data_IF_920899433887
#
_entry.id   IF_920899433887
#
_cell.length_a   1.000
_cell.length_b   1.000
_cell.length_c   1.000
_cell.angle_alpha   90.00
_cell.angle_beta   90.00
_cell.angle_gamma   90.00
#
_symmetry.space_group_name_H-M   'P 1'
#
loop_
_entity.id
_entity.type
_entity.pdbx_description
1 polymer ?
#
# COMPACT_ATOMS: atom_id res chain seq x y z
N UNK A 1 38.06 11.94 -13.87
CA UNK A 1 36.72 11.16 -14.21
C UNK A 1 36.12 12.73 -14.86
N UNK A 2 36.59 12.44 -16.55
CA UNK A 2 36.44 13.41 -17.27
C UNK A 2 35.09 12.31 -18.13
N UNK A 3 33.73 12.92 -18.41
CA UNK A 3 33.01 12.75 -19.85
C UNK A 3 34.12 12.44 -21.11
N UNK A 4 34.07 11.46 -21.40
CA UNK A 4 34.71 11.08 -22.47
C UNK A 4 33.72 11.53 -23.93
N UNK A 5 34.07 12.37 -24.81
CA UNK A 5 34.19 13.03 -25.39
C UNK A 5 33.39 12.61 -26.87
N UNK A 6 32.92 11.30 -26.72
CA UNK A 6 32.11 10.35 -27.53
C UNK A 6 30.70 9.88 -26.75
N UNK A 7 31.04 10.01 -25.40
CA UNK A 7 29.43 9.49 -24.45
C UNK A 7 28.94 11.12 -25.12
N UNK A 8 27.04 10.50 -25.23
CA UNK A 8 26.27 11.81 -25.35
C UNK A 8 26.24 12.62 -23.72
N UNK A 9 26.26 13.79 -23.98
CA UNK A 9 25.86 13.97 -22.44
C UNK A 9 24.72 14.25 -22.08
N UNK A 10 24.40 14.04 -20.10
CA UNK A 10 23.47 13.54 -19.75
C UNK A 10 22.18 13.92 -19.94
N UNK A 11 22.53 15.59 -20.66
CA UNK A 11 21.39 16.37 -20.69
C UNK A 11 20.53 15.55 -21.99
N UNK A 12 21.30 15.52 -22.83
CA UNK A 12 20.88 14.23 -24.12
C UNK A 12 20.00 13.16 -24.28
N UNK A 13 20.60 12.69 -22.84
CA UNK A 13 20.01 11.36 -22.69
C UNK A 13 18.84 11.22 -21.98
N UNK A 14 18.53 12.59 -20.93
CA UNK A 14 17.53 13.10 -20.45
C UNK A 14 16.29 13.60 -21.37
N UNK A 15 16.29 14.06 -22.09
CA UNK A 15 15.67 15.01 -23.48
C UNK A 15 15.66 13.73 -24.46
N UNK A 16 16.19 12.43 -24.76
CA UNK A 16 15.76 11.09 -25.62
C UNK A 16 14.85 10.38 -24.88
N UNK A 17 14.59 10.43 -23.55
CA UNK A 17 14.18 9.66 -22.98
C UNK A 17 12.84 10.31 -22.46
N UNK A 18 12.96 11.49 -22.24
CA UNK A 18 11.51 12.63 -22.07
C UNK A 18 10.65 12.77 -23.70
N UNK A 19 11.70 12.56 -24.77
CA UNK A 19 11.06 12.69 -26.39
C UNK A 19 10.59 11.12 -26.54
N UNK A 20 10.98 10.05 -26.31
CA UNK A 20 10.16 8.67 -26.20
C UNK A 20 9.36 8.63 -25.60
N UNK A 21 8.93 9.10 -24.01
CA UNK A 21 7.98 9.04 -23.51
C UNK A 21 7.01 9.67 -23.94
N UNK A 22 6.97 10.89 -24.82
CA UNK A 22 5.91 11.84 -25.27
C UNK A 22 5.47 11.06 -27.08
N UNK A 23 6.16 10.58 -27.42
CA UNK A 23 5.64 9.22 -28.53
C UNK A 23 4.90 8.58 -28.50
N UNK A 24 5.15 7.67 -27.06
CA UNK A 24 4.19 6.70 -26.58
C UNK A 24 2.55 6.94 -26.33
N UNK A 25 2.38 8.53 -25.48
CA UNK A 25 1.27 8.94 -25.03
C UNK A 25 -0.17 8.52 -26.37
N UNK A 26 0.32 9.13 -27.25
CA UNK A 26 -0.40 9.51 -28.67
C UNK A 26 -0.71 8.27 -28.91
N UNK A 27 0.05 7.04 -29.09
CA UNK A 27 -0.24 5.49 -29.28
C UNK A 27 -1.63 4.98 -28.16
N UNK A 28 -0.69 5.52 -26.90
CA UNK A 28 -1.45 5.17 -25.70
C UNK A 28 -2.65 5.81 -24.92
N UNK A 29 -3.39 7.19 -26.37
CA UNK A 29 -4.64 7.07 -26.06
C UNK A 29 -5.77 6.56 -27.63
N UNK A 30 -4.57 6.41 -28.36
CA UNK A 30 -5.34 6.06 -29.61
C UNK A 30 -5.94 4.70 -29.46
N UNK A 31 -4.94 3.58 -29.07
CA UNK A 31 -5.64 2.46 -28.29
C UNK A 31 -6.85 2.60 -27.62
N UNK A 32 -6.67 3.30 -26.75
CA UNK A 32 -8.02 4.20 -25.64
C UNK A 32 -9.30 4.71 -26.29
N UNK A 33 -9.13 5.05 -27.22
CA UNK A 33 -10.68 5.68 -28.25
C UNK A 33 -10.79 4.77 -28.87
N UNK A 34 -9.66 3.72 -29.35
CA UNK A 34 -10.14 2.27 -30.29
C UNK A 34 -11.16 1.43 -29.25
N UNK A 35 -10.53 1.20 -28.04
CA UNK A 35 -11.76 0.71 -26.87
C UNK A 35 -12.63 0.95 -25.99
N UNK A 36 -13.03 1.91 -26.75
CA UNK A 36 -14.18 2.81 -26.48
C UNK A 36 -15.24 2.60 -27.05
N UNK A 37 -14.75 3.10 -28.90
CA UNK A 37 -15.72 2.83 -29.79
C UNK A 37 -16.57 1.67 -30.37
N UNK A 38 -15.11 0.13 -29.62
CA UNK A 38 -15.40 -1.22 -29.82
C UNK A 38 -16.74 -1.50 -28.78
N UNK A 39 -16.81 -0.40 -27.43
CA UNK A 39 -17.62 -0.42 -26.38
C UNK A 39 -19.23 0.17 -27.04
N UNK A 40 -18.88 1.16 -27.08
CA UNK A 40 -20.48 1.93 -28.00
C UNK A 40 -20.74 0.82 -28.96
N UNK A 41 -20.09 0.65 -29.94
CA UNK A 41 -20.27 -0.49 -31.05
C UNK A 41 -21.27 -1.68 -30.89
N UNK A 42 -21.18 -2.09 -29.32
CA UNK A 42 -21.38 -3.58 -29.02
C UNK A 42 -22.70 -3.35 -28.14
N UNK A 43 -23.28 -1.93 -28.05
CA UNK A 43 -24.31 -1.47 -26.87
C UNK A 43 -25.43 -1.07 -28.13
N UNK A 44 -25.59 -0.83 -29.46
CA UNK A 44 -26.22 -0.46 -30.42
C UNK A 44 -27.06 -1.75 -30.97
N UNK A 45 -26.61 -2.84 -30.84
CA UNK A 45 -27.48 -3.99 -31.75
C UNK A 45 -28.88 -4.50 -30.54
N UNK A 46 -29.55 -4.65 -30.39
CA UNK A 46 -31.12 -4.85 -30.03
C UNK A 46 -31.61 -5.10 -30.90
N UNK A 47 -32.54 -6.15 -31.40
CA UNK A 47 -33.45 -6.36 -32.56
C UNK A 47 -35.11 -5.81 -31.71
N UNK A 48 -35.41 -5.08 -32.65
CA UNK A 48 -37.08 -5.09 -32.77
C UNK A 48 -37.48 -6.27 -32.45
N UNK A 49 -38.20 -6.35 -32.71
CA UNK A 49 -39.43 -7.78 -32.92
C UNK A 49 -40.96 -6.66 -32.78
N UNK A 50 -40.81 -6.67 -34.29
CA UNK A 50 -42.64 -5.95 -34.56
C UNK A 50 -43.33 -7.77 -34.62
N UNK A 51 -44.22 -7.38 -34.16
CA UNK A 51 -46.02 -8.36 -34.77
C UNK A 51 -46.90 -7.24 -34.52
N UNK A 52 -47.40 -7.33 -35.57
CA UNK A 52 -49.16 -6.53 -35.67
C UNK A 52 -50.24 -7.09 -35.43
N UNK A 53 -51.08 -7.56 -35.28
CA UNK A 53 -52.05 -6.29 -35.21
C UNK A 53 -53.73 -6.54 -35.40
N UNK A 54 -54.40 -6.68 -34.66
CA UNK A 54 -55.98 -6.99 -34.44
C UNK A 54 -56.41 -5.79 -33.97
N UNK A 55 -57.00 -4.57 -34.33
CA UNK A 55 -58.26 -3.87 -34.42
C UNK A 55 -59.38 -3.78 -32.97
N UNK A 56 -59.25 -2.73 -32.14
CA UNK A 56 -60.64 -2.14 -31.40
C UNK A 56 -62.12 -2.18 -30.82
N UNK A 57 -63.07 -1.30 -31.01
CA UNK A 57 -62.81 -0.37 -29.69
C UNK A 57 -63.46 -0.76 -28.61
N UNK A 58 -63.43 0.34 -27.81
CA UNK A 58 -64.30 0.54 -26.64
C UNK A 58 -64.07 1.97 -25.21
N UNK A 59 -64.94 2.91 -25.30
CA UNK A 59 -64.72 4.14 -25.17
C UNK A 59 -64.82 4.37 -23.23
N UNK A 60 -64.48 5.43 -23.05
CA UNK A 60 -64.82 6.48 -21.61
C UNK A 60 -64.17 6.34 -20.45
N UNK A 61 -63.05 7.29 -19.79
CA UNK A 61 -62.99 7.86 -18.61
C UNK A 61 -64.70 8.88 -18.12
N UNK A 62 -65.39 9.09 -16.87
CA UNK A 62 -64.68 10.39 -16.54
C UNK A 62 -64.12 10.14 -14.78
N UNK A 63 -63.52 11.11 -14.58
CA UNK A 63 -63.23 11.73 -13.43
C UNK A 63 -64.57 12.05 -12.78
N UNK A 64 -64.41 11.90 -11.17
CA UNK A 64 -65.40 12.01 -10.43
C UNK A 64 -64.87 12.60 -8.80
N UNK A 65 -64.77 14.01 -8.77
CA UNK A 65 -63.99 14.76 -7.43
C UNK A 65 -65.52 14.74 -6.22
N UNK A 66 -65.76 14.32 -5.38
CA UNK A 66 -66.50 15.51 -4.11
C UNK A 66 -66.11 14.76 -3.03
N UNK A 67 -66.14 14.76 -1.79
CA UNK A 67 -66.49 16.41 -1.17
C UNK A 67 -66.00 16.48 0.12
N UNK A 68 -65.27 17.39 1.11
CA UNK A 68 -65.27 17.74 2.39
C UNK A 68 -66.63 18.49 2.77
N UNK A 69 -67.16 18.26 3.94
CA UNK A 69 -67.79 18.82 4.89
C UNK A 69 -67.45 17.71 6.50
N UNK A 70 -67.16 19.02 7.72
CA UNK A 70 -67.20 19.30 8.32
C UNK A 70 -68.34 19.50 9.44
N UNK A 71 -67.95 19.31 10.65
CA UNK A 71 -68.51 19.99 12.30
C UNK A 71 -69.92 19.64 12.14
N UNK A 72 -70.68 19.35 13.31
CA UNK A 72 -69.99 19.33 15.08
C UNK A 72 -71.10 18.75 15.97
N UNK A 73 -70.92 18.19 17.22
CA UNK A 73 -72.12 18.11 18.15
C UNK A 73 -71.83 17.32 19.77
N UNK A 74 -71.08 18.26 20.03
CA UNK A 74 -70.44 17.89 21.55
C UNK A 74 -71.82 17.80 22.73
N UNK A 75 -71.54 16.76 23.60
CA UNK A 75 -71.66 17.31 25.16
C UNK A 75 -71.78 16.06 26.14
N UNK A 76 -71.08 16.42 27.04
CA UNK A 76 -71.83 15.46 28.17
C UNK A 76 -70.79 14.67 29.43
N UNK A 77 -70.32 15.31 30.27
CA UNK A 77 -69.47 14.72 31.37
C UNK A 77 -69.78 14.07 32.24
N UNK A 78 -69.21 12.72 32.97
CA UNK A 78 -69.15 12.77 34.49
C UNK A 78 -69.10 11.86 35.07
N UNK A 79 -67.80 11.65 36.24
CA UNK A 79 -67.70 10.66 37.42
C UNK A 79 -66.80 9.40 37.36
N UNK A 80 -65.86 9.20 37.60
CA UNK A 80 -64.98 8.10 38.39
C UNK A 80 -65.49 7.61 39.67
N UNK A 81 -64.63 6.78 40.86
CA UNK A 81 -63.72 5.75 40.38
C UNK A 81 -64.24 4.40 40.84
N UNK A 82 -63.14 3.04 40.47
CA UNK A 82 -62.98 2.64 41.58
C UNK A 82 -61.81 1.37 40.93
N UNK A 83 -60.65 0.81 41.15
CA UNK A 83 -59.46 -0.25 41.20
C UNK A 83 -60.02 -1.55 41.86
N UNK A 84 -59.37 -2.80 41.96
CA UNK A 84 -57.73 -2.86 41.04
C UNK A 84 -58.07 -4.56 40.62
N UNK A 85 -56.73 -4.59 40.56
CA UNK A 85 -56.03 -5.90 40.36
C UNK A 85 -56.22 -7.02 38.99
N UNK A 86 -54.78 -7.31 38.17
CA UNK A 86 -54.33 -8.55 38.18
C UNK A 86 -53.05 -8.52 36.96
N UNK A 87 -52.53 -8.85 37.29
CA UNK A 87 -51.24 -9.89 35.94
C UNK A 87 -51.05 -8.99 34.98
N UNK A 88 -49.62 -8.66 34.67
CA UNK A 88 -48.94 -8.39 33.34
C UNK A 88 -48.89 -10.03 32.61
N UNK A 89 -49.66 -10.00 31.66
CA UNK A 89 -48.80 -11.01 30.94
C UNK A 89 -48.56 -10.59 29.00
N UNK A 90 -47.20 -10.69 29.07
CA UNK A 90 -47.11 -10.47 27.17
C UNK A 90 -48.17 -10.88 26.24
N UNK A 91 -48.38 -10.35 25.09
CA UNK A 91 -49.08 -11.37 24.24
C UNK A 91 -48.35 -11.56 23.16
N UNK A 92 -48.26 -12.67 22.84
CA UNK A 92 -47.50 -13.03 21.57
C UNK A 92 -48.28 -13.11 20.31
N UNK A 93 -47.81 -12.89 18.92
CA UNK A 93 -48.56 -12.88 17.93
C UNK A 93 -49.66 -13.83 16.99
N UNK A 94 -50.70 -13.32 17.31
CA UNK A 94 -51.95 -13.53 16.93
C UNK A 94 -51.38 -15.17 15.58
N UNK A 95 -52.08 -15.96 15.45
CA UNK A 95 -51.83 -16.96 14.05
C UNK A 95 -53.35 -16.20 13.49
N UNK A 96 -52.90 -15.84 12.19
CA UNK A 96 -53.70 -15.66 10.94
C UNK A 96 -53.39 -16.80 9.83
N UNK A 97 -54.15 -17.62 9.75
CA UNK A 97 -53.65 -18.71 8.77
C UNK A 97 -53.55 -18.16 7.46
N UNK A 98 -52.20 -18.44 6.92
CA UNK A 98 -52.06 -18.14 5.94
C UNK A 98 -52.62 -18.75 4.65
N UNK A 99 -53.01 -17.60 3.49
CA UNK A 99 -54.13 -18.12 2.57
C UNK A 99 -53.35 -19.15 1.30
N UNK A 100 -54.10 -20.29 1.28
CA UNK A 100 -53.17 -21.50 0.34
C UNK A 100 -52.31 -20.62 -1.20
N UNK A 101 -53.36 -19.71 -1.36
CA UNK A 101 -52.53 -19.13 -2.26
C UNK A 101 -51.14 -18.01 -2.14
N UNK A 102 -51.31 -18.00 -0.94
CA UNK A 102 -49.40 -17.28 -0.27
C UNK A 102 -48.44 -18.37 -0.53
N UNK A 103 -49.20 -19.42 0.30
CA UNK A 103 -47.59 -20.57 0.03
C UNK A 103 -47.47 -21.22 -1.15
N UNK A 104 -48.15 -20.84 -2.19
CA UNK A 104 -48.26 -21.53 -3.28
C UNK A 104 -46.96 -20.60 -4.09
N UNK A 105 -47.10 -19.10 -3.98
CA UNK A 105 -46.54 -18.67 -4.91
C UNK A 105 -45.31 -17.81 -3.83
N UNK A 106 -45.03 -18.48 -2.74
CA UNK A 106 -43.62 -18.29 -2.14
C UNK A 106 -42.72 -19.50 -2.96
N UNK A 107 -43.51 -20.54 -2.64
CA UNK A 107 -43.46 -22.16 -3.44
C UNK A 107 -42.93 -21.71 -5.02
N UNK A 108 -43.58 -21.15 -5.56
CA UNK A 108 -42.60 -21.10 -6.72
C UNK A 108 -41.54 -19.87 -7.06
N UNK A 109 -41.90 -18.80 -5.91
CA UNK A 109 -41.03 -17.72 -6.06
C UNK A 109 -39.66 -18.30 -5.47
N UNK A 110 -39.66 -18.91 -4.41
CA UNK A 110 -38.28 -20.02 -4.18
C UNK A 110 -37.70 -20.89 -5.19
N UNK A 111 -38.53 -21.53 -5.69
CA UNK A 111 -38.39 -22.62 -6.70
C UNK A 111 -37.39 -21.66 -8.38
N UNK A 112 -37.76 -20.72 -8.43
CA UNK A 112 -37.57 -19.48 -9.39
C UNK A 112 -35.78 -18.84 -9.00
N UNK A 113 -35.74 -18.58 -7.55
CA UNK A 113 -34.87 -18.33 -6.97
C UNK A 113 -33.47 -19.15 -6.80
N UNK A 114 -34.06 -20.72 -6.34
CA UNK A 114 -32.61 -21.83 -6.53
C UNK A 114 -32.57 -22.09 -7.94
N UNK A 115 -33.73 -22.09 -8.78
CA UNK A 115 -32.92 -21.98 -10.33
C UNK A 115 -31.88 -21.22 -10.96
N UNK A 116 -32.04 -19.99 -10.49
CA UNK A 116 -31.52 -19.04 -10.95
C UNK A 116 -30.05 -18.58 -10.08
N UNK A 117 -29.74 -19.01 -8.65
CA UNK A 117 -28.94 -19.25 -8.22
C UNK A 117 -27.54 -20.10 -9.19
N UNK A 118 -28.40 -21.36 -8.92
CA UNK A 118 -27.52 -22.35 -9.56
C UNK A 118 -27.04 -22.03 -11.03
N UNK A 119 -27.34 -21.35 -12.02
CA UNK A 119 -27.18 -20.96 -13.12
C UNK A 119 -26.36 -19.43 -13.27
N UNK A 120 -26.31 -19.28 -11.96
CA UNK A 120 -25.44 -17.61 -11.89
C UNK A 120 -23.87 -18.47 -11.22
N UNK A 121 -23.82 -19.10 -10.83
CA UNK A 121 -22.94 -19.76 -9.89
C UNK A 121 -22.07 -21.03 -11.33
N UNK A 122 -22.46 -21.61 -11.95
CA UNK A 122 -22.08 -22.28 -13.06
C UNK A 122 -21.37 -21.56 -14.16
N UNK A 123 -21.82 -20.06 -14.42
CA UNK A 123 -21.63 -19.42 -15.23
C UNK A 123 -20.29 -18.33 -14.92
N UNK A 124 -20.31 -18.47 -13.52
CA UNK A 124 -19.19 -17.78 -12.39
C UNK A 124 -17.78 -18.94 -12.71
N UNK A 125 -18.44 -20.01 -12.35
CA UNK A 125 -17.14 -20.91 -12.48
C UNK A 125 -16.47 -20.81 -14.06
N UNK A 126 -17.21 -21.16 -14.54
CA UNK A 126 -16.29 -21.07 -16.31
C UNK A 126 -15.96 -19.97 -16.29
N UNK A 127 -16.26 -18.56 -16.10
CA UNK A 127 -15.42 -17.28 -16.47
C UNK A 127 -14.40 -17.53 -15.39
N UNK A 128 -13.89 -17.93 -14.19
CA UNK A 128 -13.36 -18.08 -13.04
C UNK A 128 -11.71 -19.54 -14.07
N UNK A 129 -12.51 -20.21 -14.63
CA UNK A 129 -11.79 -21.34 -15.08
C UNK A 129 -10.62 -20.24 -16.35
N UNK A 130 -11.79 -19.91 -16.90
CA UNK A 130 -11.03 -19.22 -18.49
C UNK A 130 -9.91 -18.08 -18.13
N UNK A 131 -10.93 -17.26 -17.12
CA UNK A 131 -9.34 -16.41 -16.56
C UNK A 131 -8.08 -17.54 -16.27
N UNK A 132 -7.95 -18.35 -15.77
CA UNK A 132 -7.12 -18.67 -15.04
C UNK A 132 -6.07 -19.38 -16.19
N UNK A 133 -7.06 -20.23 -17.21
CA UNK A 133 -6.38 -20.36 -18.26
C UNK A 133 -5.79 -19.30 -18.60
N UNK A 134 -6.30 -17.91 -19.25
CA UNK A 134 -5.34 -16.97 -19.58
C UNK A 134 -4.15 -16.44 -18.98
N UNK A 135 -3.79 -16.54 -17.85
CA UNK A 135 -3.08 -16.03 -16.78
C UNK A 135 -1.87 -17.04 -16.72
N UNK A 136 -2.30 -18.50 -16.15
CA UNK A 136 -1.24 -19.40 -17.05
C UNK A 136 -1.23 -19.43 -18.30
N UNK A 137 -1.41 -18.86 -19.65
CA UNK A 137 -0.72 -19.07 -20.58
C UNK A 137 0.07 -17.72 -20.64
N UNK A 138 -0.16 -16.44 -20.20
CA UNK A 138 0.33 -15.54 -20.20
C UNK A 138 1.73 -15.68 -19.35
N UNK A 139 1.45 -16.37 -18.23
CA UNK A 139 2.77 -16.13 -17.67
C UNK A 139 3.68 -17.37 -18.34
N UNK A 140 2.93 -18.69 -19.19
CA UNK A 140 4.33 -19.42 -20.08
C UNK A 140 4.36 -18.61 -20.96
N UNK A 141 4.13 -17.64 -21.50
CA UNK A 141 4.80 -16.50 -22.68
C UNK A 141 5.60 -15.88 -22.03
N UNK A 142 5.51 -14.81 -21.15
CA UNK A 142 6.65 -14.67 -20.40
C UNK A 142 7.85 -15.30 -20.11
N UNK A 143 7.35 -16.36 -19.53
CA UNK A 143 8.84 -17.31 -19.24
C UNK A 143 9.74 -17.81 -20.29
N UNK A 144 8.78 -18.43 -21.65
CA UNK A 144 9.96 -17.91 -22.85
C UNK A 144 10.38 -17.13 -23.08
N UNK A 145 9.80 -15.63 -23.50
CA UNK A 145 10.26 -14.57 -23.99
C UNK A 145 11.76 -14.39 -23.14
N UNK A 146 11.70 -14.76 -21.35
CA UNK A 146 13.12 -14.49 -20.84
C UNK A 146 13.91 -15.18 -21.27
N UNK A 147 13.54 -16.44 -21.68
CA UNK A 147 14.50 -17.92 -22.40
C UNK A 147 15.16 -17.32 -23.17
N UNK A 148 14.63 -16.77 -24.14
CA UNK A 148 14.53 -16.51 -25.35
C UNK A 148 15.33 -15.15 -26.19
N UNK A 149 15.07 -14.13 -25.10
CA UNK A 149 15.74 -13.19 -25.00
C UNK A 149 17.43 -13.46 -25.09
N UNK A 150 18.01 -12.94 -26.46
CA UNK A 150 19.49 -13.62 -26.55
C UNK A 150 20.01 -12.02 -26.09
N UNK A 151 19.72 -10.83 -25.66
CA UNK A 151 20.24 -9.66 -25.50
C UNK A 151 20.49 -10.16 -23.78
N UNK A 152 19.70 -10.77 -22.98
CA UNK A 152 19.92 -10.89 -21.44
C UNK A 152 20.58 -12.13 -21.71
N UNK A 153 20.64 -13.07 -21.73
CA UNK A 153 21.97 -14.32 -22.02
C UNK A 153 23.46 -13.71 -22.46
N UNK A 154 23.28 -12.73 -23.05
CA UNK A 154 24.40 -12.00 -23.56
C UNK A 154 25.10 -11.16 -22.14
N UNK A 155 23.97 -10.36 -22.23
CA UNK A 155 24.83 -9.77 -20.98
C UNK A 155 24.87 -10.69 -19.32
N UNK A 156 24.29 -12.03 -19.62
CA UNK A 156 24.66 -13.15 -18.56
C UNK A 156 26.22 -13.22 -19.11
N UNK A 157 26.62 -13.58 -20.34
CA UNK A 157 27.86 -14.18 -20.50
C UNK A 157 29.37 -12.59 -20.04
N UNK A 158 28.74 -11.66 -20.59
CA UNK A 158 29.24 -10.55 -20.15
C UNK A 158 29.31 -10.02 -18.56
N UNK A 159 28.66 -10.70 -18.01
CA UNK A 159 28.88 -10.75 -16.25
C UNK A 159 29.80 -11.67 -16.06
N UNK A 160 29.73 -12.80 -16.27
CA UNK A 160 30.41 -13.89 -15.75
C UNK A 160 31.75 -13.82 -16.15
N UNK A 161 31.90 -12.99 -17.52
CA UNK A 161 33.38 -12.95 -18.25
C UNK A 161 34.08 -11.68 -17.58
N UNK A 162 33.32 -10.73 -16.99
CA UNK A 162 33.45 -9.83 -15.71
C UNK A 162 34.04 -9.97 -14.36
N UNK A 163 33.13 -10.72 -13.82
CA UNK A 163 33.10 -11.41 -12.91
C UNK A 163 34.98 -12.54 -12.66
N UNK A 164 34.69 -12.97 -13.96
CA UNK A 164 36.12 -14.65 -13.77
C UNK A 164 37.37 -13.17 -14.10
N UNK A 165 37.44 -12.48 -14.65
CA UNK A 165 38.47 -11.20 -14.68
C UNK A 165 38.62 -10.71 -13.59
N UNK A 166 37.70 -10.53 -12.76
CA UNK A 166 37.88 -9.76 -11.09
C UNK A 166 38.51 -11.26 -10.42
N UNK A 167 38.33 -12.24 -10.64
CA UNK A 167 38.38 -13.27 -9.35
C UNK A 167 40.19 -13.59 -9.99
N UNK A 168 40.51 -14.31 -11.12
CA UNK A 168 41.89 -13.71 -11.73
C UNK A 168 42.92 -12.47 -11.52
N UNK A 169 42.49 -11.22 -11.71
CA UNK A 169 42.90 -10.57 -10.73
C UNK A 169 43.48 -10.49 -9.80
N UNK A 170 42.68 -10.81 -8.74
CA UNK A 170 42.19 -11.12 -7.29
C UNK A 170 44.03 -12.16 -6.75
N UNK A 171 43.71 -13.04 -7.63
CA UNK A 171 44.49 -14.45 -8.05
C UNK A 171 45.71 -14.06 -7.67
N UNK A 172 46.25 -13.47 -9.05
CA UNK A 172 47.14 -12.96 -9.79
C UNK A 172 48.12 -12.11 -8.37
N UNK A 173 47.16 -10.64 -7.66
CA UNK A 173 48.02 -10.10 -6.62
C UNK A 173 47.76 -11.35 -5.62
N UNK A 174 47.41 -12.46 -5.26
CA UNK A 174 47.81 -13.03 -4.09
C UNK A 174 49.20 -13.72 -4.22
N UNK A 175 49.32 -14.46 -5.55
CA UNK A 175 50.36 -14.87 -5.85
C UNK A 175 51.64 -14.19 -6.29
N UNK A 176 51.34 -12.60 -6.44
CA UNK A 176 52.38 -11.56 -6.30
C UNK A 176 52.51 -11.21 -4.87
N UNK A 177 51.85 -11.26 -4.35
CA UNK A 177 52.10 -10.93 -2.78
C UNK A 177 52.92 -12.32 -2.15
N UNK A 178 52.77 -13.33 -2.87
CA UNK A 178 53.52 -14.86 -2.13
C UNK A 178 54.87 -14.60 -2.31
N UNK A 179 54.72 -14.45 -3.94
CA UNK A 179 56.32 -14.17 -4.21
C UNK A 179 57.21 -13.25 -4.13
N UNK A 180 56.53 -11.97 -3.43
CA UNK A 180 57.43 -11.07 -2.42
C UNK A 180 57.53 -11.42 -1.13
N UNK A 181 56.83 -11.63 -0.83
CA UNK A 181 56.96 -12.42 0.67
C UNK A 181 57.65 -13.68 0.85
N UNK A 182 58.03 -14.18 -0.05
CA UNK A 182 58.99 -15.19 -0.13
C UNK A 182 60.29 -15.20 -0.76
N UNK A 183 60.69 -13.97 -1.39
CA UNK A 183 61.73 -12.96 -1.65
C UNK A 183 62.58 -12.54 -0.58
N UNK A 184 61.62 -11.88 0.45
CA UNK A 184 61.88 -11.78 1.97
C UNK A 184 62.20 -12.76 2.89
N UNK A 185 62.22 -14.15 2.38
CA UNK A 185 63.10 -14.96 3.72
C UNK A 185 64.28 -15.60 3.18
N UNK A 186 64.31 -15.68 1.92
CA UNK A 186 65.47 -16.38 1.29
C UNK A 186 67.22 -15.01 1.04
N UNK A 187 67.93 -15.40 2.20
CA UNK A 187 69.46 -14.56 2.15
C UNK A 187 70.33 -14.34 3.47
N UNK A 188 70.60 -15.64 4.03
CA UNK A 188 72.04 -15.78 4.76
C UNK A 188 72.86 -14.33 4.51
N UNK A 189 73.13 -14.17 6.04
CA UNK A 189 73.81 -12.29 6.64
C UNK A 189 75.14 -12.84 5.98
N UNK A 190 75.93 -11.70 6.21
CA UNK A 190 75.98 -10.87 7.58
C UNK A 190 76.37 -9.57 8.03
N UNK A 191 76.55 -9.00 9.03
CA UNK A 191 76.68 -7.49 9.26
C UNK A 191 75.88 -6.10 9.79
N UNK A 192 75.47 -6.02 11.25
CA UNK A 192 74.55 -5.39 11.33
C UNK A 192 74.57 -3.97 11.58
N UNK A 193 74.01 -2.38 11.47
CA UNK A 193 72.94 -2.22 12.82
C UNK A 193 71.64 -1.24 12.65
N UNK A 194 71.58 -0.44 13.86
CA UNK A 194 69.94 -0.41 14.03
C UNK A 194 68.96 -0.20 13.39
N UNK A 195 68.37 -0.56 12.37
CA UNK A 195 67.27 0.65 11.76
C UNK A 195 66.31 -0.59 11.11
N UNK A 196 65.42 -1.19 11.48
CA UNK A 196 64.60 -2.29 10.98
C UNK A 196 63.63 -2.26 9.96
N UNK A 197 64.08 -3.04 8.87
CA UNK A 197 64.05 -2.23 7.08
C UNK A 197 62.43 -2.15 7.24
N UNK A 198 61.71 -0.95 6.57
CA UNK A 198 60.22 -0.67 6.56
C UNK A 198 59.91 -1.73 5.84
N UNK A 199 58.56 -2.21 6.26
CA UNK A 199 57.22 -2.89 5.66
C UNK A 199 57.67 -2.21 4.09
N UNK A 200 57.07 -2.72 2.85
CA UNK A 200 56.51 -2.00 1.49
C UNK A 200 55.83 -1.32 1.96
N UNK A 201 55.55 -0.17 1.42
CA UNK A 201 54.43 0.95 1.61
C UNK A 201 53.47 0.69 0.93
N UNK A 202 52.51 0.36 1.18
CA UNK A 202 50.99 0.00 0.36
C UNK A 202 50.82 1.31 -1.00
N UNK A 203 51.07 1.20 -2.22
CA UNK A 203 50.72 2.05 -3.07
C UNK A 203 49.55 3.10 -2.32
N UNK A 204 49.79 4.41 -2.24
CA UNK A 204 48.58 5.10 -2.32
C UNK A 204 47.39 4.95 -2.37
N UNK A 205 46.51 4.41 -1.72
CA UNK A 205 44.80 4.86 -2.38
C UNK A 205 44.57 6.28 -2.83
N UNK A 206 43.63 6.23 -4.21
CA UNK A 206 43.45 7.13 -4.71
C UNK A 206 43.08 8.17 -3.06
N UNK A 207 42.83 9.67 -3.77
CA UNK A 207 42.63 10.10 -2.39
C UNK A 207 40.79 10.34 -2.78
N UNK A 208 40.33 10.08 -1.22
CA UNK A 208 38.85 10.06 -1.01
C UNK A 208 38.49 11.25 -1.54
N UNK A 209 37.36 11.42 -2.03
CA UNK A 209 36.65 13.34 -3.27
C UNK A 209 36.83 13.63 -1.71
N UNK A 210 37.70 14.55 -1.22
CA UNK A 210 37.32 15.98 -0.42
C UNK A 210 35.85 16.79 -0.63
N UNK A 211 35.10 16.64 0.20
CA UNK A 211 33.46 17.41 0.12
C UNK A 211 33.91 18.14 1.47
N UNK A 212 34.29 19.14 1.10
CA UNK A 212 35.09 20.40 1.98
C UNK A 212 33.76 20.73 2.84
N UNK A 213 34.05 21.05 4.08
CA UNK A 213 33.68 21.03 5.10
C UNK A 213 34.14 21.91 6.30
N UNK A 214 33.74 23.46 6.26
CA UNK A 214 34.46 24.57 7.31
C UNK A 214 34.88 24.07 8.82
N UNK A 215 36.28 23.84 9.00
CA UNK A 215 36.52 24.21 10.44
C UNK A 215 36.16 23.62 11.50
N UNK A 216 37.07 22.45 11.72
CA UNK A 216 37.89 22.39 13.71
C UNK A 216 37.84 21.61 14.64
N UNK A 217 38.23 20.61 14.79
CA UNK A 217 38.92 19.81 15.78
C UNK A 217 39.28 18.52 15.57
N UNK A 218 40.59 17.74 16.03
CA UNK A 218 40.90 16.11 16.24
C UNK A 218 40.18 15.42 16.75
N UNK A 219 39.53 14.29 16.20
CA UNK A 219 39.05 13.13 17.09
C UNK A 219 39.99 12.07 16.44
N UNK A 220 40.73 11.34 17.42
CA UNK A 220 41.07 10.02 17.38
C UNK A 220 40.07 9.16 17.19
N UNK A 221 40.64 7.55 16.54
CA UNK A 221 38.71 6.90 16.09
C UNK A 221 39.65 6.04 17.57
N UNK A 222 38.51 6.77 18.83
CA UNK A 222 38.35 5.22 19.61
C UNK A 222 37.06 4.05 19.08
N UNK A 223 37.68 3.29 18.61
CA UNK A 223 36.83 2.04 18.46
C UNK A 223 35.68 1.46 19.08
N UNK A 224 34.74 1.35 18.92
CA UNK A 224 33.25 0.26 19.61
C UNK A 224 33.02 1.41 20.44
N UNK A 225 31.69 2.11 20.28
CA UNK A 225 30.65 2.52 20.20
C UNK A 225 29.36 2.44 19.32
N UNK A 226 28.26 1.56 19.87
CA UNK A 226 27.01 1.94 18.95
C UNK A 226 26.29 3.08 19.47
N UNK A 227 26.66 4.15 18.96
CA UNK A 227 26.03 5.11 19.31
C UNK A 227 25.09 5.34 18.25
N UNK A 228 23.40 5.26 18.59
CA UNK A 228 22.72 5.82 17.92
C UNK A 228 22.96 7.46 17.44
N UNK A 229 23.24 6.93 16.35
CA UNK A 229 23.46 8.86 15.45
C UNK A 229 21.85 9.29 15.35
N UNK A 230 21.86 10.51 16.08
CA UNK A 230 20.75 11.08 15.78
C UNK A 230 20.25 11.38 14.31
N UNK A 231 19.09 11.17 13.43
CA UNK A 231 19.26 11.62 12.55
C UNK A 231 19.83 12.86 12.40
N UNK A 232 20.72 13.05 10.82
CA UNK A 232 20.82 14.76 11.08
C UNK A 232 19.78 15.88 10.56
N UNK A 233 20.40 16.95 11.22
CA UNK A 233 18.80 17.50 11.55
C UNK A 233 18.51 18.15 10.41
N UNK A 234 19.17 17.97 9.24
CA UNK A 234 18.99 17.73 7.51
C UNK A 234 18.19 16.89 7.38
N UNK A 235 18.25 15.41 7.84
CA UNK A 235 17.23 14.86 7.29
C UNK A 235 15.70 15.05 7.86
N UNK A 236 15.63 15.60 9.00
CA UNK A 236 14.12 16.07 9.82
C UNK A 236 13.61 16.59 9.08
N UNK A 237 14.54 17.83 8.48
CA UNK A 237 13.95 19.08 7.53
C UNK A 237 13.36 18.49 5.92
N UNK A 238 14.04 17.00 5.62
CA UNK A 238 13.40 16.57 4.44
C UNK A 238 12.31 16.34 4.85
N UNK A 239 11.95 15.00 5.89
CA UNK A 239 11.04 14.67 6.28
C UNK A 239 9.72 15.62 6.49
N UNK A 240 9.57 16.47 7.09
CA UNK A 240 9.23 17.55 7.48
C UNK A 240 8.32 18.27 5.87
N UNK A 241 9.16 18.87 5.42
CA UNK A 241 8.84 19.37 3.74
C UNK A 241 8.24 18.15 3.47
N UNK A 242 8.80 17.45 3.13
CA UNK A 242 7.83 15.75 2.70
C UNK A 242 6.45 15.59 3.22
N UNK A 243 6.24 15.58 4.45
CA UNK A 243 4.96 15.68 5.33
C UNK A 243 4.04 16.93 4.07
N UNK A 244 4.59 18.13 4.46
CA UNK A 244 3.81 19.63 4.06
C UNK A 244 3.24 19.41 2.98
N UNK A 245 4.22 19.26 1.90
CA UNK A 245 3.93 18.90 0.62
C UNK A 245 3.38 18.12 -0.19
N UNK A 246 3.59 17.27 0.43
CA UNK A 246 2.99 15.83 -0.53
C UNK A 246 1.85 15.26 0.33
N UNK A 247 2.10 15.25 1.80
CA UNK A 247 0.92 14.27 2.43
C UNK A 247 0.02 15.43 3.45
N UNK A 248 -0.03 16.53 3.58
CA UNK A 248 -0.76 17.82 4.37
C UNK A 248 -1.66 17.96 3.28
N UNK A 249 -1.98 17.64 1.90
CA UNK A 249 -2.68 18.16 0.77
C UNK A 249 -3.70 16.87 0.94
N UNK A 250 -2.92 15.45 1.27
CA UNK A 250 -3.91 14.29 1.45
C UNK A 250 -4.45 13.64 2.50
N UNK A 251 -4.28 14.72 3.46
CA UNK A 251 -5.31 14.99 4.79
C UNK A 251 -4.41 13.89 5.90
N UNK A 252 -3.20 12.98 5.38
CA UNK A 252 -2.64 12.31 6.19
C UNK A 252 -2.26 12.65 7.81
N UNK A 253 -3.02 11.72 8.21
CA UNK A 253 -3.01 11.89 10.10
C UNK A 253 -4.71 12.84 10.10
N UNK A 254 -5.06 13.05 9.53
CA UNK A 254 -6.14 13.53 10.05
C UNK A 254 -7.63 12.27 10.29
N UNK A 255 -8.40 12.34 10.81
CA UNK A 255 -9.92 11.73 11.54
C UNK A 255 -10.54 11.78 10.37
N UNK A 256 -10.19 11.19 9.56
CA UNK A 256 -11.62 10.72 8.13
C UNK A 256 -11.76 12.36 7.72
N UNK A 257 -12.80 13.29 7.08
CA UNK A 257 -13.13 14.18 6.94
C UNK A 257 -13.06 15.16 8.02
N UNK A 258 -13.06 15.07 9.42
CA UNK A 258 -12.74 15.77 10.10
C UNK A 258 -10.98 16.84 10.44
N UNK A 259 -11.36 17.67 10.67
CA UNK A 259 -9.97 18.26 10.76
C UNK A 259 -9.36 18.40 12.07
N UNK A 260 -9.66 17.61 13.20
CA UNK A 260 -9.15 16.58 13.96
C UNK A 260 -7.96 15.85 13.77
N UNK A 261 -6.45 15.71 14.01
CA UNK A 261 -5.79 14.61 13.87
C UNK A 261 -5.96 13.81 14.57
N UNK A 262 -5.96 12.56 14.02
CA UNK A 262 -6.10 11.09 14.11
C UNK A 262 -5.60 10.35 15.87
N UNK A 263 -6.19 9.99 16.62
CA UNK A 263 -5.57 9.80 18.23
C UNK A 263 -4.46 9.10 17.99
N UNK A 264 -4.69 8.05 16.79
CA UNK A 264 -3.38 6.79 16.23
C UNK A 264 -2.39 7.82 15.73
N UNK A 265 -2.44 8.88 15.24
CA UNK A 265 -0.94 9.42 14.40
C UNK A 265 0.04 9.85 15.51
N UNK A 266 1.39 9.87 15.43
CA UNK A 266 2.32 10.49 15.86
C UNK A 266 3.28 11.09 14.73
N UNK A 267 3.78 12.20 15.27
CA UNK A 267 4.71 13.12 14.07
C UNK A 267 5.82 11.89 14.06
N UNK A 268 6.93 12.80 13.79
CA UNK A 268 8.36 11.88 13.41
C UNK A 268 8.51 11.34 14.91
N UNK A 269 8.46 10.12 15.36
CA UNK A 269 8.50 9.61 16.40
C UNK A 269 9.47 8.58 16.47
N UNK A 270 10.69 8.49 17.12
CA UNK A 270 11.35 6.85 16.70
C UNK A 270 11.01 5.57 17.24
N UNK A 271 11.32 4.95 16.46
CA UNK A 271 11.45 3.39 16.86
C UNK A 271 11.25 3.05 18.64
N UNK A 272 12.10 3.35 19.18
CA UNK A 272 12.27 3.28 20.47
C UNK A 272 11.05 4.38 21.42
N UNK A 273 10.62 5.17 21.15
CA UNK A 273 9.70 5.81 21.45
C UNK A 273 8.45 5.22 21.55
N UNK A 274 8.46 4.94 20.23
CA UNK A 274 7.09 4.30 19.95
C UNK A 274 7.02 2.77 20.49
N UNK A 275 8.16 2.13 21.32
CA UNK A 275 7.82 0.83 21.54
C UNK A 275 7.32 1.11 23.40
N UNK A 276 8.26 2.25 23.72
CA UNK A 276 7.97 2.67 25.14
C UNK A 276 6.36 3.02 25.29
N UNK A 277 5.85 3.25 24.54
CA UNK A 277 4.35 4.09 24.65
C UNK A 277 3.64 2.81 25.01
N UNK A 278 3.68 2.08 23.75
CA UNK A 278 3.58 0.45 23.27
C UNK A 278 3.56 -0.29 24.43
N UNK A 279 4.54 -0.35 25.08
CA UNK A 279 4.77 -1.17 26.47
C UNK A 279 3.63 -1.02 27.45
N UNK A 280 3.06 0.12 28.05
CA UNK A 280 2.41 0.40 28.70
C UNK A 280 0.72 0.18 28.47
N UNK A 281 0.62 -0.74 27.19
CA UNK A 281 -0.77 -0.30 26.27
C UNK A 281 -1.19 -1.95 26.48
N UNK A 282 -2.29 -2.57 25.99
CA UNK A 282 -3.09 -3.23 25.95
C UNK A 282 -2.48 -4.55 24.28
N UNK A 283 -2.36 -5.40 24.44
CA UNK A 283 -2.11 -6.24 23.11
C UNK A 283 -3.56 -5.82 21.96
N UNK A 284 -3.15 -5.39 20.54
CA UNK A 284 -3.83 -4.88 19.89
C UNK A 284 -3.86 -3.53 19.88
N UNK A 285 -2.97 -2.71 20.63
CA UNK A 285 -2.59 -1.19 20.94
C UNK A 285 -1.63 -1.14 19.09
N UNK A 286 -1.76 0.46 18.55
CA UNK A 286 -1.26 1.03 17.88
C UNK A 286 -1.05 2.08 17.79
N UNK A 287 -0.01 2.41 16.93
CA UNK A 287 0.25 3.89 16.52
C UNK A 287 0.78 3.95 15.51
N UNK A 288 0.28 4.73 14.31
CA UNK A 288 1.25 5.59 12.84
C UNK A 288 2.38 6.75 13.40
N UNK A 289 3.37 6.20 12.61
CA UNK A 289 4.68 7.39 13.23
C UNK A 289 4.98 7.66 11.58
N UNK A 290 5.49 8.97 11.52
CA UNK A 290 6.81 9.35 10.79
C UNK A 290 8.22 8.97 10.87
N UNK A 291 8.35 8.38 9.78
CA UNK A 291 10.05 7.42 9.98
C UNK A 291 10.95 8.89 10.32
N UNK A 292 11.88 8.51 10.72
CA UNK A 292 13.12 9.25 11.10
C UNK A 292 14.15 9.32 9.84
N UNK A 293 13.82 8.32 9.21
CA UNK A 293 14.99 7.78 8.18
C UNK A 293 14.85 7.97 6.72
N UNK A 294 13.15 7.69 6.61
CA UNK A 294 12.56 8.03 5.29
C UNK A 294 11.56 8.47 5.11
N UNK A 295 11.12 8.91 3.75
CA UNK A 295 10.23 9.68 3.25
C UNK A 295 8.87 8.64 3.91
N UNK A 296 8.16 8.70 4.17
CA UNK A 296 6.86 7.34 4.53
C UNK A 296 6.49 6.93 6.49
N UNK A 297 5.89 6.28 6.72
CA UNK A 297 5.13 5.86 8.10
C UNK A 297 5.73 4.42 8.36
N UNK A 298 5.36 4.25 9.71
CA UNK A 298 5.41 2.80 9.90
C UNK A 298 4.48 3.14 11.27
N UNK A 299 3.87 1.58 11.19
CA UNK A 299 2.37 1.30 11.81
C UNK A 299 3.76 0.23 12.93
N UNK A 300 3.37 1.05 14.41
CA UNK A 300 3.95 0.11 15.52
C UNK A 300 2.99 -0.51 15.96
N UNK A 301 2.57 -1.58 16.06
CA UNK A 301 1.38 -2.71 16.73
C UNK A 301 1.91 -3.30 17.80
N UNK A 302 1.61 -3.49 18.82
CA UNK A 302 1.60 -4.52 20.21
C UNK A 302 0.92 -5.76 19.84
N UNK A 303 1.95 -6.69 19.78
CA UNK A 303 1.02 -8.33 19.71
C UNK A 303 1.51 -8.78 20.97
N UNK A 304 0.62 -9.54 21.27
CA UNK A 304 1.31 -10.67 22.47
C UNK A 304 2.20 -10.54 22.64
N UNK A 305 3.35 -11.11 21.69
CA UNK A 305 4.75 -12.07 21.87
C UNK A 305 5.92 -10.99 21.70
N UNK A 306 5.01 -9.18 21.45
CA UNK A 306 5.86 -8.26 21.44
C UNK A 306 5.57 -6.95 21.05
N UNK A 307 6.42 -6.21 20.52
CA UNK A 307 6.20 -4.79 19.43
C UNK A 307 6.40 -5.50 18.25
N UNK A 308 5.47 -5.10 16.96
CA UNK A 308 6.03 -5.40 15.54
C UNK A 308 5.71 -4.09 14.88
N UNK A 309 6.46 -4.07 13.84
CA UNK A 309 6.67 -2.42 13.08
C UNK A 309 6.57 -2.99 11.05
N UNK A 310 5.35 -2.45 10.77
CA UNK A 310 4.74 -2.42 9.49
C UNK A 310 5.64 -1.11 8.60
N UNK A 311 6.43 -0.83 7.70
CA UNK A 311 6.56 -0.12 6.99
C UNK A 311 5.22 0.52 6.24
N UNK A 312 4.85 1.71 6.16
CA UNK A 312 3.74 2.13 4.90
C UNK A 312 4.74 2.96 3.76
N UNK A 313 4.66 2.47 2.88
CA UNK A 313 4.68 3.33 1.72
C UNK A 313 3.54 4.09 1.03
N UNK A 314 4.28 5.50 1.07
CA UNK A 314 3.08 6.75 0.78
C UNK A 314 3.80 7.69 -0.74
N UNK A 315 4.61 6.56 -1.70
CA UNK A 315 5.07 7.20 -2.63
C UNK A 315 4.36 7.85 -3.97
N UNK A 316 3.23 7.03 -4.02
CA UNK A 316 1.87 6.84 -5.32
C UNK A 316 0.50 7.09 -5.25
N UNK A 317 0.37 8.14 -3.99
CA UNK A 317 -0.54 9.08 -3.66
C UNK A 317 -1.71 8.05 -3.28
N UNK A 318 -1.37 7.25 -2.50
CA UNK A 318 -2.07 5.86 -1.88
C UNK A 318 -0.79 4.88 -0.85
N UNK A 319 -1.61 4.08 0.17
CA UNK A 319 -0.98 3.96 1.23
C UNK A 319 -1.04 2.38 1.44
N UNK A 320 -0.54 1.82 1.29
CA UNK A 320 -0.15 0.22 1.53
C UNK A 320 1.32 -0.38 2.50
N UNK A 321 1.04 -1.20 3.05
CA UNK A 321 1.92 -2.28 3.40
C UNK A 321 3.00 -2.38 2.89
N UNK A 322 4.39 -2.45 2.62
CA UNK A 322 5.44 -3.01 2.23
C UNK A 322 5.85 -4.52 2.75
N UNK A 323 5.71 -5.44 2.08
CA UNK A 323 6.08 -7.08 1.85
C UNK A 323 4.67 -7.90 2.68
N UNK A 324 3.57 -7.46 2.51
CA UNK A 324 2.44 -7.81 3.34
C UNK A 324 1.23 -6.99 1.70
N UNK A 325 0.65 -8.07 2.10
CA UNK A 325 -0.85 -7.61 0.72
C UNK A 325 -0.76 -6.24 0.89
N UNK A 326 -0.66 -6.43 -0.83
CA UNK A 326 -0.55 -4.87 -1.94
C UNK A 326 -1.79 -4.63 -1.77
N UNK A 327 -2.80 -4.51 -0.73
CA UNK A 327 -3.82 -3.86 -0.91
C UNK A 327 -3.45 -2.06 -0.51
N UNK A 328 -3.81 -1.13 -1.64
CA UNK A 328 -3.88 0.49 -1.43
C UNK A 328 -5.57 0.76 -0.76
N UNK A 329 -4.69 2.00 0.13
CA UNK A 329 -5.57 2.57 0.56
C UNK A 329 -5.46 4.13 0.13
N UNK A 330 -6.34 4.82 -0.04
CA UNK A 330 -6.23 6.20 -1.17
C UNK A 330 -6.19 6.97 0.49
N UNK A 331 -6.38 6.52 1.86
CA UNK A 331 -5.57 7.35 2.98
C UNK A 331 -5.61 6.40 4.37
N UNK A 332 -4.48 7.33 4.88
CA UNK A 332 -3.80 6.24 6.35
C UNK A 332 -5.24 5.84 7.49
N UNK A 333 -6.50 6.85 7.25
CA UNK A 333 -7.29 6.36 8.12
C UNK A 333 -8.56 5.20 7.70
N UNK A 334 -8.53 5.21 5.88
CA UNK A 334 -9.20 4.14 5.31
C UNK A 334 -8.49 3.10 5.57
N UNK A 335 -7.04 2.89 5.53
CA UNK A 335 -5.77 1.86 5.77
C UNK A 335 -6.23 1.12 7.16
N UNK A 336 -6.11 2.43 8.39
CA UNK A 336 -6.59 1.64 9.90
C UNK A 336 -7.99 0.75 10.09
N UNK A 337 -8.68 1.86 8.88
CA UNK A 337 -10.18 1.59 9.50
C UNK A 337 -10.38 -0.10 8.95
N UNK A 338 -10.01 -0.51 7.43
CA UNK A 338 -9.85 -1.89 6.76
C UNK A 338 -9.43 -2.60 8.09
N UNK A 339 -7.68 -2.66 8.22
CA UNK A 339 -7.70 -3.12 8.99
C UNK A 339 -7.78 -3.78 10.36
N UNK A 340 -8.94 -3.21 11.04
CA UNK A 340 -9.58 -3.52 12.62
C UNK A 340 -10.35 -4.37 12.45
N UNK A 341 -10.86 -4.80 10.85
CA UNK A 341 -11.09 -6.35 10.72
C UNK A 341 -10.62 -7.53 9.82
N UNK A 342 -9.71 -6.78 9.11
CA UNK A 342 -8.86 -7.69 8.13
C UNK A 342 -7.27 -7.91 9.04
N UNK A 343 -6.97 -8.94 9.08
CA UNK A 343 -5.56 -8.70 9.63
C UNK A 343 -4.43 -8.30 9.09
N UNK A 344 -2.98 -7.55 9.20
CA UNK A 344 -1.74 -7.35 8.53
C UNK A 344 -1.36 -8.05 7.24
N UNK A 345 -1.36 -9.07 8.50
CA UNK A 345 -0.16 -10.10 7.43
C UNK A 345 -1.23 -11.58 7.60
N UNK A 346 -1.31 -12.48 6.29
CA UNK A 346 -1.87 -13.54 6.44
C UNK A 346 -1.46 -14.55 7.24
N UNK A 347 -0.38 -14.74 7.83
CA UNK A 347 0.19 -15.39 8.97
C UNK A 347 -0.34 -15.10 10.41
N UNK A 348 -0.80 -13.91 10.36
CA UNK A 348 -0.73 -13.39 11.80
C UNK A 348 -2.02 -12.82 12.02
N UNK A 349 -2.61 -12.02 12.95
CA UNK A 349 -3.83 -11.91 13.46
C UNK A 349 -3.61 -10.29 14.31
N UNK A 350 -3.02 -9.66 13.12
CA UNK A 350 -2.35 -8.16 13.73
C UNK A 350 -4.01 -7.35 12.71
N UNK A 351 -4.64 -7.52 14.23
CA UNK A 351 -5.91 -5.91 14.34
C UNK A 351 -5.73 -4.86 14.83
N UNK A 352 -5.91 -3.59 13.87
CA UNK A 352 -5.68 -2.43 14.91
C UNK A 352 -7.20 -2.17 15.61
N UNK A 353 -6.57 -2.51 16.97
CA UNK A 353 -8.07 -2.38 18.01
C UNK A 353 -8.09 -1.40 18.56
N UNK A 354 -7.47 -0.69 19.26
CA UNK A 354 -6.74 0.14 20.24
C UNK A 354 -5.72 1.47 19.86
N UNK A 355 -6.15 2.38 19.34
CA UNK A 355 -5.11 3.62 19.17
C UNK A 355 -4.62 4.30 20.19
N UNK A 356 -3.23 4.50 20.06
CA UNK A 356 -2.72 4.98 21.00
C UNK A 356 -2.08 6.38 20.90
N UNK A 357 -3.00 7.25 21.87
CA UNK A 357 -3.13 8.70 22.10
C UNK A 357 -1.82 9.33 22.39
N UNK A 358 -1.46 10.67 22.12
CA UNK A 358 -0.48 10.98 22.61
C UNK A 358 -0.49 11.62 23.75
N UNK A 359 1.01 11.19 24.78
CA UNK A 359 1.26 11.32 26.58
C UNK A 359 1.74 12.87 26.31
N UNK A 360 2.51 13.28 25.74
CA UNK A 360 3.22 14.58 25.35
C UNK A 360 1.98 16.25 25.24
N UNK A 361 2.70 16.50 25.97
CA UNK A 361 2.47 18.17 25.45
C UNK A 361 3.91 19.00 25.21
N UNK A 362 3.73 19.38 24.37
CA UNK A 362 3.10 19.74 22.98
C UNK A 362 3.15 18.47 22.70
N UNK A 363 2.06 18.25 21.69
CA UNK A 363 1.97 17.14 20.36
C UNK A 363 3.27 16.58 19.75
N UNK A 364 3.72 15.73 19.98
CA UNK A 364 4.76 15.21 19.02
C UNK A 364 4.33 15.54 17.63
N UNK A 365 3.25 15.61 17.14
CA UNK A 365 3.43 15.91 15.47
C UNK A 365 2.83 17.27 15.22
N UNK A 366 3.30 18.09 16.12
CA UNK A 366 3.10 20.09 16.40
C UNK A 366 4.18 20.50 14.94
N UNK A 367 5.31 19.36 15.50
CA UNK A 367 6.68 20.10 13.60
C UNK A 367 6.08 20.06 12.50
N UNK A 368 4.79 18.84 12.29
CA UNK A 368 4.34 18.60 11.03
C UNK A 368 3.31 19.88 10.44
N UNK A 369 2.45 20.53 11.29
CA UNK A 369 1.10 21.16 10.93
C UNK A 369 1.39 22.32 10.99
N UNK A 370 2.75 23.12 11.69
CA UNK A 370 3.01 24.65 11.93
C UNK A 370 3.38 25.28 10.55
#
# INVERSE_FOLDING_TARGET
MGEHHLDKPYDALCDETLAQGARLKPEQEVWELRKTQSREFTSSLKPKSHSSDVRAPGDREPRSVCEKAAEEGGHGRGHGPASPLEEEKTPLPSSSSRNVHQMLADSISRMKEYGFHQKKESVKKTQDEEVKQIDEERTKQIYKSWKEDSEWQASLRKSKAADERRRSLAKQAREDYKRLSQRGRGGEGPQSPPGGPQKPRRPPLPPKPQFLSPAGHPCRPLRNQAAARPASRSAQGDIVRWFREEQLPLRAGYLGASDSVAPWFHGILTLQRANELLSTCVPGSFLIRVSERIKGYVLSYLSKDGCKHFLIDASTDSYSFLGADQLQHASLAELVEYHKEEPITSLGKELLLYPCSQQEQPPDYQELFE
#
